data_IF_215255674655
#
_entry.id   IF_215255674655
#
_cell.length_a   1.000
_cell.length_b   1.000
_cell.length_c   1.000
_cell.angle_alpha   90.00
_cell.angle_beta   90.00
_cell.angle_gamma   90.00
#
_symmetry.space_group_name_H-M   'P 1'
#
loop_
_entity.id
_entity.type
_entity.pdbx_description
1 polymer ?
#
# COMPACT_ATOMS: atom_id res chain seq x y z
N UNK A 1 42.92 -17.72 8.50
CA UNK A 1 41.94 -16.78 9.18
C UNK A 1 40.73 -16.62 8.42
N UNK A 2 39.96 -16.84 8.28
CA UNK A 2 38.28 -16.95 7.86
C UNK A 2 37.97 -15.02 8.02
N UNK A 3 38.47 -14.75 6.80
CA UNK A 3 38.40 -13.08 6.51
C UNK A 3 37.18 -12.50 6.02
N UNK A 4 35.98 -13.38 5.91
CA UNK A 4 34.94 -13.15 5.18
C UNK A 4 34.59 -11.80 5.69
N UNK A 5 33.94 -10.96 4.63
CA UNK A 5 33.79 -9.89 4.54
C UNK A 5 32.17 -9.66 5.41
N UNK A 6 32.15 -8.03 6.25
CA UNK A 6 30.94 -8.36 7.54
C UNK A 6 29.87 -8.04 6.01
N UNK A 7 28.61 -8.47 6.19
CA UNK A 7 27.75 -8.41 5.22
C UNK A 7 27.33 -7.64 5.41
N UNK A 8 27.07 -5.80 5.88
CA UNK A 8 26.85 -4.74 5.62
C UNK A 8 27.92 -3.97 4.71
N UNK A 9 29.16 -4.50 4.58
CA UNK A 9 30.38 -4.51 3.85
C UNK A 9 30.39 -4.39 2.42
N UNK A 10 30.09 -6.27 2.48
CA UNK A 10 29.61 -6.90 1.17
C UNK A 10 28.38 -6.14 0.39
N UNK A 11 27.23 -5.60 1.04
CA UNK A 11 26.12 -5.17 0.89
C UNK A 11 26.60 -3.61 -0.22
N UNK A 12 26.90 -2.55 0.55
CA UNK A 12 27.48 -1.95 0.23
C UNK A 12 28.74 -1.88 -0.92
N UNK A 13 29.74 -2.90 -1.04
CA UNK A 13 30.40 -3.09 -2.25
C UNK A 13 29.44 -3.38 -3.30
N UNK A 14 28.49 -4.22 -3.13
CA UNK A 14 28.15 -5.05 -4.33
C UNK A 14 26.81 -3.92 -4.86
N UNK A 15 26.23 -2.46 -4.02
CA UNK A 15 25.77 -1.30 -4.81
C UNK A 15 26.82 -0.30 -5.30
N UNK A 16 27.96 -0.55 -5.23
CA UNK A 16 29.11 0.53 -5.65
C UNK A 16 28.67 1.56 -4.79
N UNK A 17 28.51 1.68 -3.45
CA UNK A 17 28.79 2.53 -2.68
C UNK A 17 30.06 2.70 -2.30
N UNK A 18 30.79 1.35 -2.03
CA UNK A 18 31.74 1.67 -1.46
C UNK A 18 33.42 2.27 -2.05
N UNK A 19 33.80 3.39 -1.08
CA UNK A 19 34.81 4.06 -1.89
C UNK A 19 36.66 4.12 -0.94
N UNK A 20 37.39 4.48 -2.03
CA UNK A 20 38.81 5.00 -1.33
C UNK A 20 39.38 3.18 -1.42
N UNK A 21 39.97 3.36 0.25
CA UNK A 21 40.88 2.53 0.56
C UNK A 21 39.82 0.85 1.03
N UNK A 22 38.56 1.20 1.26
CA UNK A 22 37.83 -0.14 1.46
C UNK A 22 37.39 -0.72 0.35
N UNK A 23 37.48 0.05 -0.74
CA UNK A 23 37.05 -0.44 -2.09
C UNK A 23 38.43 -1.29 -2.75
N UNK A 24 39.48 -0.82 -2.65
CA UNK A 24 40.49 -1.60 -3.36
C UNK A 24 40.57 -3.02 -2.35
N UNK A 25 40.29 -2.58 -0.44
CA UNK A 25 40.72 -3.86 0.08
C UNK A 25 39.46 -5.17 -0.23
N UNK A 26 38.04 -4.61 -0.50
CA UNK A 26 37.10 -5.89 -1.34
C UNK A 26 37.41 -5.94 -2.29
N UNK A 27 37.81 -5.53 -3.40
CA UNK A 27 38.43 -5.77 -4.90
C UNK A 27 38.99 -6.92 -4.61
N UNK A 28 39.98 -6.44 -3.94
CA UNK A 28 41.70 -7.62 -3.66
C UNK A 28 40.99 -8.75 -3.00
N UNK A 29 40.05 -8.68 -2.14
CA UNK A 29 39.41 -10.09 -1.77
C UNK A 29 38.31 -10.97 -2.24
N UNK A 30 37.73 -9.97 -3.46
CA UNK A 30 36.64 -10.30 -4.70
C UNK A 30 37.67 -11.22 -5.88
N UNK A 31 38.40 -10.69 -5.66
CA UNK A 31 39.30 -11.05 -7.08
C UNK A 31 39.47 -12.78 -7.13
N UNK A 32 39.45 -13.45 -6.04
CA UNK A 32 39.19 -14.96 -6.11
C UNK A 32 37.51 -15.47 -5.86
N UNK A 33 36.74 -14.83 -5.96
CA UNK A 33 35.86 -14.96 -5.92
C UNK A 33 34.83 -14.68 -7.05
N UNK A 34 34.65 -15.67 -8.27
CA UNK A 34 33.93 -15.29 -9.53
C UNK A 34 32.31 -15.18 -8.88
N UNK A 35 31.74 -15.85 -8.36
CA UNK A 35 30.37 -15.88 -7.85
C UNK A 35 30.05 -14.17 -7.63
N UNK A 36 31.27 -13.89 -6.88
CA UNK A 36 30.69 -12.04 -5.60
C UNK A 36 30.85 -11.18 -7.44
N UNK A 37 31.98 -11.50 -8.06
CA UNK A 37 32.24 -10.78 -9.30
C UNK A 37 30.58 -10.97 -10.07
N UNK A 38 30.22 -11.84 -9.96
CA UNK A 38 29.20 -12.07 -11.18
C UNK A 38 27.85 -11.38 -10.81
N UNK A 39 27.58 -11.32 -9.50
CA UNK A 39 26.63 -11.22 -8.59
C UNK A 39 26.73 -9.45 -8.97
N UNK A 40 28.08 -9.04 -8.45
CA UNK A 40 27.97 -7.87 -8.59
C UNK A 40 27.72 -7.07 -9.84
N UNK A 41 27.94 -7.83 -11.57
CA UNK A 41 27.99 -7.78 -12.59
C UNK A 41 26.29 -7.48 -12.90
N UNK A 42 25.86 -8.66 -12.26
CA UNK A 42 24.17 -8.83 -12.77
C UNK A 42 23.62 -7.37 -11.85
N UNK A 43 23.71 -6.97 -10.92
CA UNK A 43 23.15 -5.90 -9.70
C UNK A 43 23.90 -4.49 -11.28
N UNK A 44 24.78 -4.42 -11.27
CA UNK A 44 24.85 -2.99 -12.41
C UNK A 44 24.24 -3.39 -13.72
N UNK A 45 24.30 -4.35 -13.99
CA UNK A 45 23.58 -4.52 -15.50
C UNK A 45 21.66 -4.70 -15.22
N UNK A 46 21.28 -4.40 -13.86
CA UNK A 46 19.66 -4.24 -14.08
C UNK A 46 19.42 -2.75 -13.45
N UNK A 47 20.62 -2.11 -12.75
CA UNK A 47 20.40 -0.97 -12.40
C UNK A 47 20.93 -0.47 -13.94
N UNK A 48 21.32 -0.75 -14.74
CA UNK A 48 21.86 -0.14 -16.11
C UNK A 48 20.47 -0.07 -16.49
N UNK A 49 19.67 -1.24 -17.02
CA UNK A 49 18.44 -1.18 -17.65
C UNK A 49 17.36 -0.53 -17.10
N UNK A 50 17.27 -0.18 -15.82
CA UNK A 50 16.19 0.38 -15.12
C UNK A 50 16.64 1.88 -15.09
N UNK A 51 17.87 2.56 -15.02
CA UNK A 51 18.37 4.25 -15.51
C UNK A 51 17.77 4.44 -17.32
N UNK A 52 18.14 3.43 -18.11
CA UNK A 52 17.67 3.58 -18.89
C UNK A 52 16.38 3.50 -19.75
N UNK A 53 15.48 2.71 -19.11
CA UNK A 53 14.25 2.91 -19.01
C UNK A 53 13.45 4.40 -18.48
N UNK A 54 14.37 4.75 -17.52
CA UNK A 54 13.67 6.39 -16.70
C UNK A 54 13.94 7.67 -17.96
N UNK A 55 12.87 7.97 -18.33
CA UNK A 55 13.62 8.85 -19.17
C UNK A 55 14.42 10.00 -18.29
N UNK A 56 15.29 10.84 -19.53
CA UNK A 56 16.19 12.06 -19.01
C UNK A 56 15.46 13.07 -18.61
N UNK A 57 15.92 13.24 -17.31
CA UNK A 57 15.26 13.72 -16.45
C UNK A 57 14.67 15.21 -16.76
N UNK A 58 13.33 15.07 -17.39
CA UNK A 58 13.25 16.70 -17.68
C UNK A 58 12.53 17.69 -16.68
N UNK A 59 13.10 18.75 -16.23
CA UNK A 59 12.29 19.58 -15.54
C UNK A 59 11.15 19.47 -15.34
N UNK A 60 10.05 19.56 -14.73
CA UNK A 60 8.64 19.24 -14.99
C UNK A 60 7.85 21.33 -15.05
N UNK A 61 7.51 21.56 -15.84
CA UNK A 61 7.24 22.80 -16.37
C UNK A 61 7.02 23.91 -15.21
N UNK A 62 6.65 23.41 -13.66
CA UNK A 62 6.68 24.50 -12.68
C UNK A 62 6.79 23.21 -11.49
N UNK A 63 8.31 23.14 -11.38
CA UNK A 63 8.77 23.09 -10.00
C UNK A 63 7.94 23.62 -8.64
N UNK A 64 7.99 24.24 -8.74
CA UNK A 64 7.51 25.27 -7.44
C UNK A 64 6.09 24.62 -7.48
N UNK A 65 5.45 24.48 -8.05
CA UNK A 65 3.89 23.94 -7.74
C UNK A 65 3.67 22.51 -7.48
N UNK A 66 5.06 21.88 -8.18
CA UNK A 66 5.00 20.02 -7.57
C UNK A 66 5.26 20.30 -5.59
N UNK A 67 6.64 21.35 -5.38
CA UNK A 67 7.00 21.34 -4.76
C UNK A 67 5.94 21.26 -3.48
N UNK A 68 5.20 22.84 -3.29
CA UNK A 68 3.96 23.18 -2.86
C UNK A 68 3.36 22.05 -2.66
N UNK A 69 2.61 21.15 -3.33
CA UNK A 69 2.08 19.92 -3.20
C UNK A 69 2.81 18.87 -2.62
N UNK A 70 4.21 18.43 -2.31
CA UNK A 70 4.63 17.83 -1.38
C UNK A 70 4.39 18.51 -0.21
N UNK A 71 4.97 19.62 -0.10
CA UNK A 71 5.56 20.20 1.44
C UNK A 71 3.58 20.36 2.06
N UNK A 72 2.60 20.68 0.77
CA UNK A 72 1.25 20.22 1.60
C UNK A 72 0.69 18.89 1.90
N UNK A 73 1.08 17.89 1.42
CA UNK A 73 0.93 16.15 1.83
C UNK A 73 1.47 16.24 3.14
N UNK A 74 3.14 16.47 3.52
CA UNK A 74 3.93 16.58 4.36
C UNK A 74 3.19 17.03 5.55
N UNK A 75 2.63 18.16 5.81
CA UNK A 75 1.50 18.98 6.29
C UNK A 75 0.59 18.20 6.98
N UNK A 76 -0.59 17.85 6.09
CA UNK A 76 -1.37 17.22 6.59
C UNK A 76 -1.10 15.93 6.61
N UNK A 77 -0.08 15.07 6.67
CA UNK A 77 0.55 13.97 7.35
C UNK A 77 1.03 14.05 9.06
N UNK A 78 1.34 15.38 8.95
CA UNK A 78 1.96 15.89 10.34
C UNK A 78 0.46 16.00 11.42
N UNK A 79 -0.18 16.55 10.78
CA UNK A 79 -1.72 17.51 11.13
C UNK A 79 -2.39 15.89 12.00
N UNK A 80 -2.55 15.30 10.96
CA UNK A 80 -3.21 13.68 11.27
C UNK A 80 -2.91 13.38 12.22
N UNK A 81 -1.24 13.30 12.33
CA UNK A 81 -0.57 12.69 13.96
C UNK A 81 -0.65 12.94 14.79
N UNK A 82 -0.59 14.56 15.04
CA UNK A 82 -1.09 15.61 16.18
C UNK A 82 -2.42 15.99 16.37
N UNK A 83 -3.62 14.98 15.87
CA UNK A 83 -4.91 15.05 16.41
C UNK A 83 -4.89 14.69 18.10
N UNK A 84 -5.70 15.83 18.56
CA UNK A 84 -5.73 15.94 19.69
C UNK A 84 -6.50 14.76 20.58
N UNK A 85 -6.22 14.09 21.41
CA UNK A 85 -7.04 13.01 21.78
C UNK A 85 -8.61 13.71 22.77
N UNK A 86 -9.74 12.81 22.11
CA UNK A 86 -11.23 13.60 22.43
C UNK A 86 -10.91 13.86 24.41
N UNK A 87 -10.97 15.12 24.91
CA UNK A 87 -11.23 15.51 25.89
C UNK A 87 -12.33 15.06 26.84
N UNK A 88 -11.51 14.57 27.99
CA UNK A 88 -13.22 13.53 28.83
C UNK A 88 -13.70 14.22 29.67
N UNK A 89 -15.12 13.80 29.12
CA UNK A 89 -16.38 14.70 29.48
C UNK A 89 -16.15 14.96 31.14
N UNK A 90 -16.88 16.29 31.52
CA UNK A 90 -17.05 16.82 32.53
C UNK A 90 -18.42 15.63 33.46
N UNK A 91 -17.80 15.39 34.56
CA UNK A 91 -18.13 14.28 35.67
C UNK A 91 -19.90 14.58 36.28
N UNK A 92 -19.68 15.59 36.33
CA UNK A 92 -21.23 16.07 36.68
C UNK A 92 -22.39 15.80 35.25
N UNK A 93 -22.13 15.30 34.41
CA UNK A 93 -22.84 14.87 33.11
C UNK A 93 -23.27 13.09 33.70
N UNK A 94 -22.50 12.78 34.70
CA UNK A 94 -22.74 10.85 35.13
C UNK A 94 -24.11 10.94 35.95
N UNK A 95 -24.51 12.04 36.40
CA UNK A 95 -25.84 11.65 37.74
C UNK A 95 -26.94 12.04 37.08
N UNK A 96 -27.13 12.35 35.52
CA UNK A 96 -28.25 12.26 35.02
C UNK A 96 -28.45 11.23 34.27
N UNK A 97 -27.35 10.31 33.91
CA UNK A 97 -27.58 9.30 32.87
C UNK A 97 -27.94 7.69 33.80
N UNK A 98 -28.66 7.95 34.46
CA UNK A 98 -29.70 6.53 34.37
C UNK A 98 -31.18 6.80 34.15
N UNK A 99 -31.88 8.45 33.82
CA UNK A 99 -33.29 8.58 33.37
C UNK A 99 -32.80 8.38 31.63
N UNK A 100 -31.51 8.96 31.14
CA UNK A 100 -31.12 8.63 29.79
C UNK A 100 -31.32 7.44 29.19
N UNK A 101 -30.30 6.31 29.92
CA UNK A 101 -30.25 5.08 29.92
C UNK A 101 -31.72 4.32 29.63
N UNK A 102 -32.71 4.38 30.42
CA UNK A 102 -34.19 4.39 30.39
C UNK A 102 -34.64 4.70 29.31
N UNK A 103 -34.97 5.72 28.58
CA UNK A 103 -35.32 6.71 27.25
C UNK A 103 -34.09 5.95 26.21
N UNK A 104 -32.93 5.74 26.38
CA UNK A 104 -32.39 5.18 24.80
C UNK A 104 -32.47 3.37 25.07
N UNK A 105 -32.92 3.07 26.30
CA UNK A 105 -33.71 1.45 25.74
C UNK A 105 -34.98 1.58 25.46
N UNK A 106 -35.83 1.96 25.31
CA UNK A 106 -37.25 2.67 24.46
C UNK A 106 -37.16 2.55 23.22
N UNK A 107 -36.56 3.53 23.06
CA UNK A 107 -35.85 3.78 21.89
C UNK A 107 -34.98 2.88 20.78
N UNK A 108 -34.35 2.13 21.26
CA UNK A 108 -33.57 1.13 20.52
C UNK A 108 -34.06 0.13 20.36
N UNK A 109 -35.24 -0.06 21.80
CA UNK A 109 -35.92 -1.65 21.77
C UNK A 109 -37.08 -1.36 19.98
N UNK A 110 -37.61 -0.35 20.39
CA UNK A 110 -38.62 0.35 19.37
C UNK A 110 -37.93 0.11 17.74
N UNK A 111 -36.62 0.49 17.56
CA UNK A 111 -36.18 0.67 16.15
C UNK A 111 -35.79 -0.88 15.92
N UNK A 112 -35.21 -1.83 16.48
CA UNK A 112 -34.71 -3.09 16.87
C UNK A 112 -35.66 -3.93 16.54
N UNK A 113 -36.89 -3.90 16.53
CA UNK A 113 -38.32 -4.50 16.15
C UNK A 113 -38.25 -4.60 14.50
N UNK A 114 -37.96 -3.48 13.93
CA UNK A 114 -38.05 -3.52 12.35
C UNK A 114 -36.62 -4.00 11.95
N UNK A 115 -35.59 -4.37 12.30
CA UNK A 115 -33.92 -4.57 11.83
C UNK A 115 -34.07 -6.53 12.28
N UNK A 116 -34.16 -6.57 11.41
CA UNK A 116 -33.49 -8.15 10.70
C UNK A 116 -31.99 -8.01 11.26
N UNK A 117 -31.37 -9.08 12.71
CA UNK A 117 -30.55 -9.07 12.77
C UNK A 117 -29.78 -9.86 11.95
N UNK A 118 -28.65 -8.95 11.42
CA UNK A 118 -27.24 -9.00 10.91
C UNK A 118 -26.25 -8.43 11.13
N UNK A 119 -25.71 -9.20 12.44
CA UNK A 119 -24.77 -8.88 13.45
C UNK A 119 -23.34 -8.28 12.68
N UNK A 120 -23.10 -6.80 12.47
CA UNK A 120 -21.87 -6.63 12.46
C UNK A 120 -21.41 -5.02 13.20
N UNK A 121 -20.39 -5.34 14.17
CA UNK A 121 -19.93 -3.82 15.04
C UNK A 121 -20.12 -2.66 14.18
N UNK A 122 -20.01 -1.24 14.60
CA UNK A 122 -20.12 0.05 13.67
C UNK A 122 -18.27 0.17 13.50
N UNK A 123 -18.27 -0.30 12.18
CA UNK A 123 -17.00 0.03 11.43
C UNK A 123 -16.50 1.51 11.76
N UNK A 124 -15.12 1.90 12.40
CA UNK A 124 -15.50 3.21 11.87
C UNK A 124 -15.28 3.60 10.58
N UNK A 125 -15.88 5.00 10.70
CA UNK A 125 -16.89 5.38 8.97
C UNK A 125 -15.25 6.43 8.78
N UNK A 126 -14.44 5.44 8.08
CA UNK A 126 -13.59 6.69 7.27
C UNK A 126 -14.19 7.75 6.46
N UNK A 127 -14.24 8.36 6.40
CA UNK A 127 -15.01 9.49 5.24
C UNK A 127 -14.41 8.76 4.11
N UNK A 128 -15.31 8.78 2.77
CA UNK A 128 -14.79 8.33 1.58
C UNK A 128 -13.79 9.21 1.09
N UNK A 129 -12.56 8.93 0.96
CA UNK A 129 -11.76 9.35 0.65
C UNK A 129 -12.38 9.91 -0.96
N UNK A 130 -12.56 11.28 -1.71
CA UNK A 130 -13.33 11.19 -2.72
C UNK A 130 -11.82 11.31 -3.43
N UNK A 131 -12.37 10.18 -4.51
CA UNK A 131 -11.11 9.87 -5.44
C UNK A 131 -11.23 11.18 -6.42
N UNK A 132 -9.67 11.67 -6.88
CA UNK A 132 -9.48 12.57 -7.57
C UNK A 132 -8.78 12.05 -8.66
N UNK A 133 -9.19 12.27 -9.99
CA UNK A 133 -9.35 12.23 -11.48
C UNK A 133 -8.34 12.90 -11.91
N UNK A 134 -7.12 12.12 -12.66
CA UNK A 134 -6.32 13.37 -13.45
C UNK A 134 -6.06 12.77 -14.76
N UNK A 135 -6.38 14.08 -15.68
CA UNK A 135 -6.68 13.46 -17.15
C UNK A 135 -5.22 14.43 -17.76
N UNK A 136 -4.34 13.34 -18.29
CA UNK A 136 -2.81 14.19 -18.35
C UNK A 136 -3.00 14.73 -20.04
N UNK A 137 -3.89 14.40 -21.12
CA UNK A 137 -4.32 14.98 -22.42
C UNK A 137 -5.44 15.74 -22.50
N UNK A 138 -4.86 17.47 -22.94
CA UNK A 138 -5.44 18.23 -23.26
C UNK A 138 -6.63 18.14 -24.34
N UNK A 139 -7.99 18.56 -23.63
CA UNK A 139 -9.22 18.37 -24.10
C UNK A 139 -10.11 16.80 -23.92
N UNK A 140 -9.48 16.23 -23.12
CA UNK A 140 -9.85 14.89 -22.13
C UNK A 140 -10.34 15.46 -21.02
N UNK A 141 -11.67 15.29 -21.34
CA UNK A 141 -12.79 15.25 -19.77
C UNK A 141 -12.84 14.25 -18.74
N UNK A 142 -12.96 14.09 -17.66
CA UNK A 142 -12.96 12.85 -16.47
C UNK A 142 -14.44 12.92 -15.72
N UNK A 143 -15.35 12.83 -15.59
CA UNK A 143 -16.00 12.68 -14.63
C UNK A 143 -16.67 10.89 -13.96
N UNK A 144 -16.68 10.78 -12.79
CA UNK A 144 -16.71 9.90 -11.91
C UNK A 144 -18.45 10.33 -11.11
N UNK A 145 -18.73 9.10 -10.68
CA UNK A 145 -19.80 8.74 -9.94
C UNK A 145 -19.85 6.99 -9.38
N UNK A 146 -20.36 6.95 -8.15
CA UNK A 146 -20.28 5.68 -7.67
C UNK A 146 -21.75 5.05 -7.93
N UNK A 147 -21.77 3.90 -8.83
CA UNK A 147 -22.85 3.38 -9.42
C UNK A 147 -23.54 2.11 -8.37
N UNK A 148 -24.29 2.70 -8.23
CA UNK A 148 -25.33 1.78 -6.93
C UNK A 148 -25.59 0.41 -7.16
N UNK A 149 -26.44 0.14 -8.43
CA UNK A 149 -26.98 -0.71 -9.41
C UNK A 149 -26.03 -1.52 -10.19
N UNK A 150 -24.53 -1.39 -10.32
CA UNK A 150 -23.27 -1.84 -10.91
C UNK A 150 -22.53 -2.68 -9.53
N UNK A 151 -22.70 -1.58 -8.61
CA UNK A 151 -21.99 -2.27 -7.22
C UNK A 151 -20.19 -1.65 -7.65
N UNK A 152 -20.46 -1.02 -8.37
CA UNK A 152 -18.99 -0.42 -9.46
C UNK A 152 -18.99 1.04 -9.07
N UNK A 153 -17.69 1.70 -8.56
CA UNK A 153 -17.16 2.82 -9.24
C UNK A 153 -17.19 3.35 -10.98
N UNK A 154 -17.56 4.28 -11.57
CA UNK A 154 -17.99 4.74 -12.85
C UNK A 154 -17.15 6.11 -12.92
N UNK A 155 -16.31 5.73 -14.32
CA UNK A 155 -15.47 6.89 -14.52
C UNK A 155 -15.54 7.02 -16.39
N UNK A 156 -16.24 8.13 -16.43
CA UNK A 156 -16.16 8.73 -17.75
C UNK A 156 -15.53 9.00 -18.37
N UNK A 157 -14.85 8.77 -19.65
CA UNK A 157 -14.02 9.59 -20.32
C UNK A 157 -14.29 10.26 -21.56
N UNK A 158 -14.71 11.94 -21.50
CA UNK A 158 -14.73 12.21 -22.74
C UNK A 158 -14.16 13.29 -23.52
N UNK A 159 -13.97 13.14 -24.75
CA UNK A 159 -12.85 13.56 -25.59
C UNK A 159 -11.56 12.63 -26.12
N UNK A 160 -11.72 11.48 -25.67
CA UNK A 160 -11.10 10.34 -26.33
C UNK A 160 -11.67 9.84 -27.85
N UNK A 161 -10.64 9.46 -28.73
CA UNK A 161 -10.47 8.78 -29.94
C UNK A 161 -11.38 7.59 -29.41
N UNK A 162 -12.62 7.07 -31.00
CA UNK A 162 -13.24 5.89 -30.66
C UNK A 162 -12.58 5.06 -30.64
N UNK A 163 -12.60 3.84 -29.64
CA UNK A 163 -11.96 2.56 -30.01
C UNK A 163 -12.08 1.86 -31.32
N UNK A 164 -11.50 1.39 -32.40
CA UNK A 164 -12.19 0.56 -33.22
C UNK A 164 -12.61 -1.08 -32.84
N UNK A 165 -13.40 -1.02 -34.04
CA UNK A 165 -14.10 -2.71 -33.44
C UNK A 165 -13.18 -3.75 -33.82
N UNK A 166 -12.11 -3.64 -34.11
CA UNK A 166 -11.10 -4.54 -34.35
C UNK A 166 -10.03 -4.16 -33.15
N UNK A 167 -10.49 -3.88 -31.83
CA UNK A 167 -9.48 -4.15 -31.08
C UNK A 167 -10.07 -5.03 -30.44
N UNK A 168 -8.63 -6.23 -30.02
CA UNK A 168 -8.85 -7.08 -29.10
C UNK A 168 -8.40 -6.84 -27.73
N UNK A 169 -9.40 -7.25 -26.76
CA UNK A 169 -8.83 -6.74 -25.20
C UNK A 169 -8.52 -8.40 -24.88
N UNK A 170 -8.84 -9.26 -25.36
CA UNK A 170 -8.61 -10.43 -24.92
C UNK A 170 -7.28 -10.82 -23.62
N UNK A 171 -6.21 -9.89 -24.04
CA UNK A 171 -4.71 -9.66 -23.55
C UNK A 171 -4.79 -8.88 -22.22
N UNK A 172 -5.35 -8.10 -22.34
CA UNK A 172 -5.53 -7.07 -21.39
C UNK A 172 -6.40 -7.86 -20.10
N UNK A 173 -7.09 -8.57 -20.30
CA UNK A 173 -8.53 -8.91 -19.31
C UNK A 173 -7.80 -9.48 -18.19
N UNK A 174 -7.46 -9.15 -17.08
CA UNK A 174 -6.95 -9.75 -15.65
C UNK A 174 -8.10 -10.24 -15.15
N UNK A 175 -8.00 -11.54 -15.36
CA UNK A 175 -9.08 -12.77 -14.68
C UNK A 175 -8.15 -13.32 -13.27
N UNK A 176 -9.32 -12.87 -11.92
CA UNK A 176 -8.62 -13.41 -11.02
C UNK A 176 -8.54 -14.68 -11.20
N UNK A 177 -7.31 -15.10 -11.00
CA UNK A 177 -7.46 -16.92 -10.95
C UNK A 177 -7.41 -16.62 -9.35
N UNK A 178 -8.24 -18.23 -9.28
CA UNK A 178 -8.48 -18.21 -7.87
C UNK A 178 -7.95 -18.17 -6.42
N UNK A 179 -8.11 -17.52 -5.33
CA UNK A 179 -7.19 -17.39 -4.31
C UNK A 179 -6.69 -19.20 -4.57
N UNK A 180 -4.89 -18.94 -4.45
CA UNK A 180 -3.69 -19.88 -4.09
C UNK A 180 -4.34 -20.00 -2.41
N UNK A 181 -5.16 -20.82 -2.35
CA UNK A 181 -5.40 -20.86 -0.72
C UNK A 181 -4.46 -21.61 0.32
N UNK A 182 -2.93 -21.37 0.66
CA UNK A 182 -1.84 -21.59 1.14
C UNK A 182 -2.33 -22.45 2.10
N UNK A 183 -2.37 -23.63 1.86
CA UNK A 183 -2.70 -24.80 3.13
C UNK A 183 -1.43 -25.07 4.21
N UNK A 184 -0.65 -24.22 4.05
CA UNK A 184 0.47 -24.34 5.26
C UNK A 184 0.09 -24.20 7.09
N UNK A 185 -1.38 -23.86 7.47
CA UNK A 185 -1.84 -23.60 8.66
C UNK A 185 -2.45 -25.10 8.16
N UNK A 186 -2.26 -26.49 8.77
CA UNK A 186 -2.78 -27.62 9.06
C UNK A 186 -2.23 -28.74 9.00
N UNK A 187 -0.98 -29.16 9.59
CA UNK A 187 -0.32 -29.92 10.00
C UNK A 187 -0.03 -30.28 11.51
N UNK A 188 -0.52 -30.57 12.45
CA UNK A 188 -0.43 -30.51 13.85
C UNK A 188 -0.09 -32.30 13.64
N UNK A 189 1.20 -32.27 13.96
CA UNK A 189 1.55 -34.11 14.12
C UNK A 189 0.85 -34.24 15.37
N UNK A 190 0.19 -35.37 14.87
CA UNK A 190 -0.14 -36.40 16.53
C UNK A 190 1.32 -37.39 16.70
N UNK A 191 1.94 -36.98 17.33
CA UNK A 191 2.72 -37.96 18.21
C UNK A 191 1.96 -39.25 19.06
N UNK A 192 2.16 -40.45 18.55
CA UNK A 192 1.84 -41.47 19.05
C UNK A 192 2.87 -41.99 20.36
N UNK A 193 2.45 -41.79 21.66
CA UNK A 193 3.51 -42.41 23.08
C UNK A 193 1.99 -42.66 23.18
N UNK A 194 1.80 -44.16 23.51
CA UNK A 194 2.72 -44.79 24.71
C UNK A 194 1.99 -45.98 24.81
N UNK A 195 1.97 -47.54 24.14
CA UNK A 195 2.13 -48.42 24.52
C UNK A 195 2.71 -49.62 25.59
N UNK A 196 2.38 -49.57 26.98
CA UNK A 196 3.24 -50.23 27.72
C UNK A 196 3.01 -52.42 27.17
N UNK A 197 3.79 -52.40 26.90
CA UNK A 197 4.10 -54.14 27.53
C UNK A 197 5.67 -54.19 27.82
#
# INVERSE_FOLDING_TARGET
>A
MNTNPDETKLALWLDDELTGAELAAMDAWAADKPEQLAARGELRRYRNMMASALPASEEPPYPDFFLSRVNQGIRDLQAAQTAPAPAAAPFWKSWLMPIAACAGMVLAFGIGRHASPDGGQPLTVVPPATPRIYTPEEGVDAEWFASTGAGANVIVLQGVSAIPDSTDFSETVYVPTARESDRTAGQRKQDPESSTQ
#
